data_IF_764942781680
#
_entry.id   IF_764942781680
#
_cell.length_a   1.000
_cell.length_b   1.000
_cell.length_c   1.000
_cell.angle_alpha   90.00
_cell.angle_beta   90.00
_cell.angle_gamma   90.00
#
_symmetry.space_group_name_H-M   'P 1'
#
loop_
_entity.id
_entity.type
_entity.pdbx_description
1 polymer ?
#
# COMPACT_ATOMS: atom_id res chain seq x y z
N UNK A 1 34.26 1.49 -17.58
CA UNK A 1 33.06 2.28 -16.54
C UNK A 1 32.28 2.09 -16.87
N UNK A 2 31.26 1.35 -17.15
CA UNK A 2 29.94 1.42 -17.45
C UNK A 2 28.47 2.09 -16.63
N UNK A 3 28.76 3.46 -17.39
CA UNK A 3 27.41 4.44 -16.93
C UNK A 3 26.83 3.88 -17.36
N UNK A 4 25.98 2.85 -16.09
CA UNK A 4 24.12 2.66 -16.31
C UNK A 4 23.50 3.31 -16.66
N UNK A 5 22.64 3.15 -17.54
CA UNK A 5 21.24 4.21 -18.59
C UNK A 5 20.15 3.90 -17.25
N UNK A 6 19.99 5.70 -16.75
CA UNK A 6 19.07 5.85 -15.97
C UNK A 6 17.70 5.34 -16.68
N UNK A 7 16.36 4.32 -16.14
CA UNK A 7 15.67 4.76 -16.35
C UNK A 7 14.30 5.21 -16.45
N UNK A 8 13.31 5.73 -16.84
CA UNK A 8 12.54 6.36 -16.64
C UNK A 8 11.33 5.33 -15.53
N UNK A 9 11.01 5.69 -14.47
CA UNK A 9 10.16 4.90 -13.51
C UNK A 9 9.15 5.78 -12.81
N UNK A 10 7.24 5.09 -12.84
CA UNK A 10 6.81 6.16 -12.52
C UNK A 10 6.45 6.00 -10.85
N UNK A 11 6.34 6.74 -10.26
CA UNK A 11 6.16 6.61 -8.66
C UNK A 11 4.96 7.47 -8.18
N UNK A 12 4.53 6.86 -7.05
CA UNK A 12 3.35 7.48 -6.49
C UNK A 12 4.16 8.94 -5.95
N UNK A 13 3.30 9.43 -6.42
CA UNK A 13 3.55 11.21 -5.74
C UNK A 13 3.75 11.52 -4.27
N UNK A 14 3.26 10.63 -3.34
CA UNK A 14 3.44 11.17 -1.92
C UNK A 14 4.96 10.34 -1.61
N UNK A 15 5.29 9.23 -2.25
CA UNK A 15 6.68 8.44 -1.58
C UNK A 15 7.70 9.35 -2.44
N UNK A 16 7.75 10.07 -3.57
CA UNK A 16 8.18 11.34 -3.85
C UNK A 16 8.77 12.31 -3.21
N UNK A 17 7.69 12.66 -2.57
CA UNK A 17 7.63 14.19 -2.02
C UNK A 17 8.19 13.78 0.22
N UNK A 18 7.82 12.19 0.63
CA UNK A 18 8.74 11.45 1.13
C UNK A 18 10.07 11.57 1.34
N UNK A 19 10.78 11.37 0.04
CA UNK A 19 11.57 10.40 -0.65
C UNK A 19 12.85 12.58 -0.67
N UNK A 20 12.47 13.34 -1.11
CA UNK A 20 12.71 14.80 -1.27
C UNK A 20 12.66 15.46 0.49
N UNK A 21 11.91 14.79 1.23
CA UNK A 21 11.88 15.82 2.45
C UNK A 21 13.26 14.77 3.36
N UNK A 22 13.07 13.58 3.20
CA UNK A 22 14.28 13.05 3.63
C UNK A 22 15.38 12.69 3.46
N UNK A 23 15.45 13.44 1.82
CA UNK A 23 16.47 13.44 1.05
C UNK A 23 17.66 14.71 1.87
N UNK A 24 16.69 15.78 1.94
CA UNK A 24 16.49 17.24 2.82
C UNK A 24 17.67 16.69 3.90
N UNK A 25 17.36 16.24 4.59
CA UNK A 25 17.98 15.87 6.30
C UNK A 25 19.08 15.39 6.07
N UNK A 26 19.43 14.30 4.94
CA UNK A 26 20.04 13.30 4.71
C UNK A 26 21.41 13.73 3.80
N UNK A 27 21.43 14.95 3.48
CA UNK A 27 22.14 15.78 2.19
C UNK A 27 22.06 15.24 1.34
N UNK A 28 21.12 14.76 0.52
CA UNK A 28 21.02 14.11 -0.90
C UNK A 28 19.40 14.49 -1.38
N UNK A 29 19.52 14.46 -2.60
CA UNK A 29 18.37 14.23 -3.49
C UNK A 29 17.25 13.74 -3.30
N UNK A 30 16.17 13.97 -3.96
CA UNK A 30 15.03 12.79 -3.39
C UNK A 30 14.93 11.86 -4.58
N UNK A 31 15.79 12.16 -5.49
CA UNK A 31 15.82 10.85 -6.62
C UNK A 31 17.41 10.04 -5.60
N UNK A 32 18.22 10.19 -5.30
CA UNK A 32 19.42 10.09 -4.71
C UNK A 32 18.60 8.89 -3.51
N UNK A 33 17.49 9.46 -2.69
CA UNK A 33 16.77 9.52 -1.56
C UNK A 33 16.07 8.14 -1.92
N UNK A 34 15.73 7.91 -2.76
CA UNK A 34 14.68 7.17 -3.27
C UNK A 34 15.68 6.03 -3.47
N UNK A 35 16.60 5.97 -4.84
CA UNK A 35 17.55 5.01 -5.21
C UNK A 35 18.36 4.04 -3.83
N UNK A 36 18.28 4.97 -2.17
CA UNK A 36 19.26 4.66 -1.51
C UNK A 36 17.69 3.42 -0.77
N UNK A 37 16.50 3.81 -0.52
CA UNK A 37 15.84 3.17 -0.12
C UNK A 37 15.76 1.98 -0.98
N UNK A 38 15.18 2.09 -2.35
CA UNK A 38 15.36 1.55 -3.05
C UNK A 38 16.32 0.11 -3.22
N UNK A 39 17.57 0.10 -2.91
CA UNK A 39 18.78 -0.38 -2.54
C UNK A 39 18.52 -1.20 -1.28
N UNK A 40 18.36 -0.81 0.07
CA UNK A 40 18.12 -1.07 1.03
C UNK A 40 16.82 -2.07 0.96
N UNK A 41 15.89 -1.76 0.20
CA UNK A 41 14.73 -2.53 0.58
C UNK A 41 15.18 -3.92 -0.25
N UNK A 42 16.10 -3.72 -1.59
CA UNK A 42 16.39 -5.31 -2.41
C UNK A 42 17.12 -6.13 -1.33
N UNK A 43 17.88 -5.03 -0.63
CA UNK A 43 19.28 -6.07 0.09
C UNK A 43 18.55 -6.65 1.37
N UNK A 44 17.63 -5.90 1.84
CA UNK A 44 16.87 -6.76 2.89
C UNK A 44 15.93 -7.84 2.48
N UNK A 45 14.81 -7.45 1.42
CA UNK A 45 14.23 -9.09 1.06
C UNK A 45 15.19 -9.96 0.17
N UNK A 46 16.09 -9.83 -0.27
CA UNK A 46 17.23 -10.73 -1.00
C UNK A 46 17.92 -11.84 0.05
N UNK A 47 17.71 -11.33 1.48
CA UNK A 47 18.10 -12.38 2.29
C UNK A 47 17.42 -12.46 3.43
N UNK A 48 15.98 -13.71 3.54
CA UNK A 48 15.50 -14.02 4.34
C UNK A 48 15.82 -14.33 5.95
N UNK A 49 15.96 -12.67 6.66
CA UNK A 49 15.82 -12.52 8.13
C UNK A 49 15.16 -13.23 9.25
N UNK A 50 15.52 -13.39 9.94
CA UNK A 50 14.83 -14.26 11.24
C UNK A 50 13.64 -13.25 11.58
N UNK A 51 13.52 -12.01 11.55
CA UNK A 51 12.80 -10.95 11.42
C UNK A 51 11.81 -10.84 10.32
N UNK A 52 12.37 -10.11 9.08
CA UNK A 52 11.38 -10.58 7.95
C UNK A 52 10.31 -11.85 8.13
N UNK A 53 10.99 -13.35 8.62
CA UNK A 53 10.05 -14.24 8.78
C UNK A 53 9.40 -14.25 9.68
N UNK A 54 9.46 -14.09 10.44
CA UNK A 54 8.39 -13.23 11.71
C UNK A 54 7.35 -12.58 11.61
N UNK A 55 7.46 -11.55 10.67
CA UNK A 55 6.67 -10.36 10.23
C UNK A 55 6.13 -11.13 9.10
N UNK A 56 6.09 -12.20 8.44
CA UNK A 56 5.73 -13.19 7.41
C UNK A 56 4.72 -13.77 8.21
N UNK A 57 5.07 -14.48 9.24
CA UNK A 57 4.43 -15.61 10.14
C UNK A 57 3.13 -14.27 10.70
N UNK A 58 3.44 -13.42 11.19
CA UNK A 58 2.15 -12.20 11.60
C UNK A 58 1.16 -12.01 10.62
N UNK A 59 1.97 -11.44 9.32
CA UNK A 59 0.91 -11.21 8.22
C UNK A 59 -0.07 -12.29 7.84
N UNK A 60 0.30 -13.56 8.01
CA UNK A 60 -0.42 -15.09 7.85
C UNK A 60 -1.26 -15.66 9.23
N UNK A 61 -1.00 -14.61 10.50
CA UNK A 61 -1.62 -14.82 11.41
C UNK A 61 -1.21 -15.87 12.21
N UNK A 62 -0.25 -16.41 12.12
CA UNK A 62 0.32 -17.67 12.72
C UNK A 62 1.23 -17.00 14.05
N UNK A 63 1.81 -15.67 14.22
CA UNK A 63 2.26 -15.04 15.31
C UNK A 63 1.23 -14.27 15.49
N UNK A 64 0.99 -13.31 16.78
CA UNK A 64 0.59 -12.54 17.24
C UNK A 64 1.20 -11.30 17.37
N UNK A 65 0.69 -10.38 16.78
CA UNK A 65 1.30 -8.58 16.20
C UNK A 65 1.81 -8.87 17.58
N UNK A 66 1.28 -8.77 18.53
CA UNK A 66 1.78 -8.47 20.33
C UNK A 66 3.14 -8.83 20.32
N UNK A 67 2.93 -9.75 19.84
CA UNK A 67 4.46 -10.62 19.77
C UNK A 67 6.05 -10.20 19.11
N UNK A 68 5.53 -9.36 18.01
CA UNK A 68 6.58 -8.51 17.62
C UNK A 68 7.00 -7.47 17.86
N UNK A 69 8.45 -7.62 17.99
CA UNK A 69 9.85 -6.17 18.72
C UNK A 69 9.03 -5.32 17.64
N UNK A 70 9.58 -3.86 18.34
CA UNK A 70 9.36 -2.66 17.83
C UNK A 70 9.45 -2.37 16.12
N UNK A 71 11.22 -2.92 15.90
CA UNK A 71 11.27 -3.07 14.66
C UNK A 71 10.58 -4.03 13.84
N UNK A 72 10.03 -5.06 14.18
CA UNK A 72 8.87 -6.10 13.46
C UNK A 72 7.72 -5.37 13.02
N UNK A 73 7.33 -4.98 14.46
CA UNK A 73 5.77 -4.11 13.87
C UNK A 73 6.09 -2.65 13.01
N UNK A 74 6.82 -2.09 13.14
CA UNK A 74 7.13 -1.22 12.34
C UNK A 74 7.19 -1.63 10.53
N UNK A 75 7.93 -2.64 10.24
CA UNK A 75 8.24 -3.52 9.53
C UNK A 75 6.87 -3.89 8.31
N UNK A 76 5.90 -4.58 9.76
CA UNK A 76 4.34 -4.96 9.65
C UNK A 76 3.65 -4.39 8.79
N UNK A 77 4.00 -3.28 9.87
CA UNK A 77 3.12 -2.05 9.32
C UNK A 77 3.39 -1.62 7.97
N UNK A 78 4.00 -1.11 7.56
CA UNK A 78 4.94 -0.92 6.07
C UNK A 78 4.23 -2.07 5.07
N UNK A 79 4.34 -3.49 5.38
CA UNK A 79 4.43 -4.54 4.64
C UNK A 79 2.25 -4.81 4.27
N UNK A 80 1.54 -4.30 5.74
CA UNK A 80 0.44 -4.19 5.32
C UNK A 80 -0.08 -2.71 4.39
N UNK A 81 0.55 -1.44 4.70
CA UNK A 81 0.25 -0.19 4.09
C UNK A 81 0.60 -0.82 2.89
N UNK A 82 1.68 -1.35 1.96
CA UNK A 82 1.85 -1.74 1.03
C UNK A 82 0.95 -2.69 -0.12
N UNK A 83 0.65 -3.96 1.16
CA UNK A 83 -0.57 -4.68 0.46
C UNK A 83 -1.53 -4.01 0.22
N UNK A 84 -1.74 -3.30 1.17
CA UNK A 84 -3.37 -2.39 0.68
C UNK A 84 -3.13 -1.96 -0.17
N UNK A 85 -1.89 -0.86 -0.47
CA UNK A 85 -1.95 -0.25 -1.96
C UNK A 85 -2.00 -0.77 -3.25
N UNK A 86 -1.59 -1.82 -3.03
CA UNK A 86 -1.28 -2.96 -4.50
C UNK A 86 -3.05 -3.55 -4.47
N UNK A 87 -3.68 -4.26 -3.46
CA UNK A 87 -4.92 -4.17 -3.16
C UNK A 87 -5.58 -3.56 -3.94
N UNK A 88 -5.92 -2.11 -4.05
CA UNK A 88 -6.75 -0.95 -3.66
C UNK A 88 -7.15 -1.13 -5.30
N UNK A 89 -5.91 -1.11 -6.30
CA UNK A 89 -5.57 -1.07 -7.52
C UNK A 89 -6.16 -2.05 -8.43
N UNK A 90 -6.01 -3.44 -7.72
CA UNK A 90 -6.76 -4.41 -8.26
C UNK A 90 -8.34 -4.86 -7.97
N UNK A 91 -8.42 -4.45 -6.99
CA UNK A 91 -9.84 -4.76 -6.09
C UNK A 91 -11.19 -4.20 -6.50
N UNK A 92 -11.79 -4.71 -7.36
CA UNK A 92 -13.34 -3.96 -6.89
C UNK A 92 -14.23 -4.26 -6.15
N UNK A 93 -14.10 -3.91 -4.88
CA UNK A 93 -14.98 -4.07 -3.79
C UNK A 93 -16.49 -3.87 -3.67
N UNK A 94 -16.69 -3.05 -4.91
CA UNK A 94 -18.51 -3.35 -5.18
C UNK A 94 -18.87 -4.55 -5.76
N UNK A 95 -17.89 -4.55 -6.57
CA UNK A 95 -18.41 -6.13 -7.61
C UNK A 95 -18.24 -7.61 -6.23
N UNK A 96 -17.44 -7.47 -5.19
CA UNK A 96 -17.11 -8.34 -4.54
C UNK A 96 -18.57 -8.28 -3.36
N UNK A 97 -18.63 -7.12 -3.34
CA UNK A 97 -19.53 -7.04 -2.08
C UNK A 97 -21.23 -7.49 -2.65
N UNK A 98 -21.48 -7.07 -4.05
CA UNK A 98 -22.60 -7.38 -4.33
C UNK A 98 -22.52 -9.09 -4.92
N UNK A 99 -21.70 -9.46 -4.90
CA UNK A 99 -21.57 -11.18 -5.53
C UNK A 99 -21.92 -11.66 -4.20
N UNK A 100 -21.80 -11.17 -2.76
CA UNK A 100 -21.98 -11.27 -1.70
C UNK A 100 -23.32 -11.27 -0.84
N UNK A 101 -24.18 -10.78 -1.53
CA UNK A 101 -25.29 -10.28 -1.80
C UNK A 101 -25.73 -8.85 -0.59
N UNK A 102 -24.50 -8.32 -0.60
CA UNK A 102 -24.29 -6.89 0.23
C UNK A 102 -24.81 -5.66 -0.44
N UNK A 103 -26.19 -4.79 0.07
CA UNK A 103 -26.34 -3.53 -0.77
C UNK A 103 -25.38 -2.72 0.12
N UNK A 104 -24.75 -1.93 -0.72
CA UNK A 104 -23.60 -1.38 -0.39
C UNK A 104 -23.87 0.52 -0.74
N UNK A 105 -24.01 1.30 0.48
CA UNK A 105 -23.75 2.56 0.03
C UNK A 105 -22.93 3.40 -0.38
N UNK A 106 -22.45 4.16 -1.71
CA UNK A 106 -20.94 4.42 -1.74
C UNK A 106 -21.26 6.11 -2.77
N UNK A 107 -20.74 6.94 -2.36
CA UNK A 107 -20.68 8.04 -2.82
C UNK A 107 -20.62 8.11 -4.51
N UNK A 108 -20.83 8.51 -5.36
CA UNK A 108 -20.35 8.51 -6.73
C UNK A 108 -19.72 9.49 -7.14
N UNK A 109 -19.08 9.84 -8.48
CA UNK A 109 -18.30 10.40 -8.96
C UNK A 109 -18.54 12.26 -8.57
N UNK A 110 -20.06 12.17 -8.81
CA UNK A 110 -20.81 13.75 -8.60
C UNK A 110 -21.33 14.38 -7.09
N UNK A 111 -20.59 13.06 -6.19
CA UNK A 111 -20.73 13.44 -4.82
C UNK A 111 -22.42 12.81 -3.72
N UNK A 112 -22.74 12.16 -4.57
CA UNK A 112 -23.86 11.89 -4.39
C UNK A 112 -23.95 10.65 -3.47
N UNK A 113 -24.57 10.58 -2.56
CA UNK A 113 -24.85 9.24 -1.81
C UNK A 113 -26.00 7.87 -2.77
N UNK A 114 -25.26 6.86 -3.30
CA UNK A 114 -25.80 6.32 -4.25
C UNK A 114 -25.85 5.17 -3.27
N UNK A 115 -27.03 4.22 -3.47
CA UNK A 115 -26.87 2.72 -3.10
C UNK A 115 -27.80 1.51 -3.91
N UNK A 116 -26.47 0.93 -4.10
CA UNK A 116 -25.85 -0.02 -4.63
C UNK A 116 -26.67 -1.43 -4.60
N UNK A 117 -27.40 -1.99 -5.04
CA UNK A 117 -28.15 -3.54 -5.19
C UNK A 117 -27.35 -5.06 -5.47
N UNK A 118 -27.37 -5.68 -4.61
CA UNK A 118 -26.30 -7.37 -5.74
C UNK A 118 -26.77 -7.21 -6.96
N UNK A 119 -28.35 -6.71 -7.44
CA UNK A 119 -28.42 -7.05 -8.91
C UNK A 119 -28.42 -5.98 -9.88
N UNK A 120 -27.28 -5.08 -9.16
CA UNK A 120 -26.62 -4.42 -10.24
C UNK A 120 -27.52 -2.87 -9.82
N UNK A 121 -28.45 -2.90 -9.32
CA UNK A 121 -29.55 -1.95 -9.57
C UNK A 121 -28.82 -0.57 -8.73
N UNK A 122 -29.13 0.68 -8.81
CA UNK A 122 -28.48 1.96 -8.60
C UNK A 122 -29.72 3.16 -8.31
N UNK A 123 -29.74 2.89 -7.19
CA UNK A 123 -30.70 4.36 -6.38
C UNK A 123 -29.93 5.43 -5.81
N UNK A 124 -30.54 6.81 -6.38
CA UNK A 124 -29.71 7.54 -5.63
C UNK A 124 -30.23 8.06 -4.31
N UNK A 125 -29.66 8.14 -3.74
CA UNK A 125 -30.47 8.62 -1.96
C UNK A 125 -30.10 10.12 -2.16
N UNK A 126 -31.34 10.81 -2.63
CA UNK A 126 -31.68 12.23 -2.00
C UNK A 126 -31.33 12.31 -0.16
N UNK A 127 -31.14 13.25 0.08
CA UNK A 127 -30.93 14.14 1.59
C UNK A 127 -32.48 14.68 1.53
N UNK A 128 -33.76 14.11 2.46
CA UNK A 128 -34.63 14.49 2.88
C UNK A 128 -34.18 15.73 3.49
#
# INVERSE_FOLDING_TARGET
MTQSADKVTRFDSTLVDSAIAEGQRQNRTGRQQLEYWARIGQAMTAHETSALSRVQQALTGTVPTADLTDAEGRLFNAEVDVKIAEGLDRTDYRAELAASGITTVVLDDQGRLVEQSPDGTIRVLDSE
#
